data_IF_939296632358
#
_entry.id   IF_939296632358
#
_cell.length_a   1.000
_cell.length_b   1.000
_cell.length_c   1.000
_cell.angle_alpha   90.00
_cell.angle_beta   90.00
_cell.angle_gamma   90.00
#
_symmetry.space_group_name_H-M   'P 1'
#
loop_
_entity.id
_entity.type
_entity.pdbx_description
1 polymer ?
#
# COMPACT_ATOMS: atom_id res chain seq x y z
N UNK A 1 4.47 14.09 -19.22
CA UNK A 1 3.30 14.38 -20.72
C UNK A 1 2.23 13.23 -20.03
N UNK A 2 2.73 11.70 -20.34
CA UNK A 2 2.04 10.95 -19.98
C UNK A 2 0.90 10.73 -18.43
N UNK A 3 1.95 11.15 -17.69
CA UNK A 3 1.29 10.77 -16.55
C UNK A 3 -0.60 11.98 -15.97
N UNK A 4 -0.23 13.07 -16.57
CA UNK A 4 -1.00 13.91 -16.54
C UNK A 4 -2.59 13.70 -17.33
N UNK A 5 -2.25 13.21 -19.20
CA UNK A 5 -3.16 12.28 -20.03
C UNK A 5 -3.87 11.19 -18.82
N UNK A 6 -3.28 10.03 -18.44
CA UNK A 6 -3.72 9.34 -17.72
C UNK A 6 -4.27 9.52 -16.51
N UNK A 7 -4.04 10.82 -16.03
CA UNK A 7 -4.46 11.28 -14.99
C UNK A 7 -6.37 11.70 -15.36
N UNK A 8 -6.05 12.40 -16.56
CA UNK A 8 -7.38 13.18 -17.07
C UNK A 8 -8.56 12.20 -17.38
N UNK A 9 -7.56 11.30 -17.69
CA UNK A 9 -8.42 9.95 -18.39
C UNK A 9 -9.31 9.06 -17.60
N UNK A 10 -8.15 8.84 -16.32
CA UNK A 10 -9.12 8.17 -15.23
C UNK A 10 -10.45 9.10 -14.99
N UNK A 11 -10.15 10.35 -14.57
CA UNK A 11 -11.33 11.43 -13.88
C UNK A 11 -12.26 11.37 -14.76
N UNK A 12 -12.26 11.33 -16.05
CA UNK A 12 -13.55 11.17 -16.90
C UNK A 12 -14.29 10.11 -17.01
N UNK A 13 -13.66 9.01 -16.75
CA UNK A 13 -14.73 7.43 -16.65
C UNK A 13 -14.80 7.21 -15.60
N UNK A 14 -14.02 7.23 -14.49
CA UNK A 14 -14.84 7.10 -12.99
C UNK A 14 -15.46 8.23 -12.69
N UNK A 15 -15.97 9.66 -13.29
CA UNK A 15 -17.03 10.55 -12.98
C UNK A 15 -18.23 9.78 -13.54
N UNK A 16 -18.17 9.37 -15.21
CA UNK A 16 -19.36 7.98 -16.02
C UNK A 16 -19.58 7.10 -15.73
N UNK A 17 -18.68 6.59 -14.51
CA UNK A 17 -18.51 5.13 -14.36
C UNK A 17 -19.42 5.14 -12.53
N UNK A 18 -19.32 6.46 -12.20
CA UNK A 18 -20.02 6.68 -10.75
C UNK A 18 -19.04 6.35 -9.60
N UNK A 19 -17.37 6.10 -9.59
CA UNK A 19 -16.60 6.06 -8.79
C UNK A 19 -15.88 7.41 -8.36
N UNK A 20 -15.31 6.79 -7.22
CA UNK A 20 -14.92 8.16 -6.69
C UNK A 20 -12.98 8.06 -6.82
N UNK A 21 -12.25 9.04 -7.14
CA UNK A 21 -11.06 9.22 -7.05
C UNK A 21 -10.20 9.56 -5.81
N UNK A 22 -9.48 8.96 -5.46
CA UNK A 22 -8.92 9.65 -4.03
C UNK A 22 -7.13 9.77 -4.34
N UNK A 23 -6.35 10.75 -4.54
CA UNK A 23 -5.23 10.70 -4.21
C UNK A 23 -4.84 10.68 -2.99
N UNK A 24 -3.59 9.98 -3.34
CA UNK A 24 -2.98 10.13 -1.69
C UNK A 24 -1.19 10.40 -1.77
N UNK A 25 -0.92 11.06 -0.30
CA UNK A 25 0.54 11.28 -0.58
C UNK A 25 1.56 10.03 -1.38
N UNK A 26 2.38 10.20 -2.25
CA UNK A 26 3.20 9.33 -2.60
C UNK A 26 4.40 8.86 -2.06
N UNK A 27 5.25 9.87 -0.85
CA UNK A 27 5.97 9.64 -0.17
C UNK A 27 6.71 8.32 0.00
N UNK A 28 7.96 7.76 -0.44
CA UNK A 28 8.67 6.85 0.17
C UNK A 28 7.72 5.08 0.04
N UNK A 29 6.83 5.25 -0.73
CA UNK A 29 5.61 4.11 -1.23
C UNK A 29 6.97 2.81 -1.80
N UNK A 30 7.48 3.00 -2.51
CA UNK A 30 8.39 2.34 -2.71
C UNK A 30 9.86 2.20 -1.95
N UNK A 31 9.77 2.21 -0.84
CA UNK A 31 10.59 2.50 0.00
C UNK A 31 10.26 2.09 1.17
N UNK A 32 8.80 1.87 1.36
CA UNK A 32 8.48 1.42 2.65
C UNK A 32 8.32 -0.22 2.95
N UNK A 33 8.36 -1.02 3.53
CA UNK A 33 7.57 -2.25 3.43
C UNK A 33 6.37 -2.06 3.79
N UNK A 34 5.64 -3.12 2.80
CA UNK A 34 4.18 -3.14 2.93
C UNK A 34 3.68 -4.07 3.58
N UNK A 35 4.25 -4.45 4.72
CA UNK A 35 3.50 -5.30 6.17
C UNK A 35 3.27 -3.99 7.18
N UNK A 36 2.37 -4.56 7.65
CA UNK A 36 1.80 -2.82 8.31
C UNK A 36 2.22 -3.01 9.78
N UNK A 37 3.04 -4.00 10.47
CA UNK A 37 3.26 -4.69 11.52
C UNK A 37 4.75 -3.84 11.76
N UNK A 38 5.52 -3.19 10.55
CA UNK A 38 6.74 -3.49 10.60
C UNK A 38 7.19 -1.76 10.07
N UNK A 39 6.30 -1.79 8.45
CA UNK A 39 6.22 -0.46 7.83
C UNK A 39 8.03 0.00 7.67
N UNK A 40 8.83 -0.76 7.62
CA UNK A 40 10.40 -0.63 7.47
C UNK A 40 10.51 0.24 6.37
N UNK A 41 11.46 1.88 6.26
CA UNK A 41 11.58 2.21 5.69
C UNK A 41 12.98 2.63 5.40
N UNK A 42 14.03 2.18 4.08
CA UNK A 42 14.91 2.55 3.85
C UNK A 42 15.21 2.57 2.26
N UNK A 43 15.88 3.59 1.74
CA UNK A 43 16.30 3.95 0.76
C UNK A 43 17.16 2.51 0.03
N UNK A 44 17.69 1.86 0.42
CA UNK A 44 17.99 -0.06 0.25
C UNK A 44 17.13 -1.03 -0.02
N UNK A 45 16.18 -1.11 0.55
CA UNK A 45 15.15 -1.76 0.10
C UNK A 45 14.70 -1.51 -1.14
N UNK A 46 15.06 -1.02 -2.09
CA UNK A 46 15.05 -0.38 -3.66
C UNK A 46 15.88 -0.77 -4.02
N UNK A 47 16.15 -1.61 -5.46
CA UNK A 47 17.15 -1.96 -6.05
C UNK A 47 16.77 -1.57 -8.06
N UNK A 48 16.50 -0.79 -8.24
CA UNK A 48 16.14 -0.74 -9.86
C UNK A 48 14.41 -1.05 -9.51
N UNK A 49 13.76 -1.94 -9.95
CA UNK A 49 12.46 -2.44 -10.09
C UNK A 49 12.15 -3.82 -9.52
N UNK A 50 12.96 -4.00 -8.68
CA UNK A 50 13.27 -4.82 -7.55
C UNK A 50 13.44 -4.40 -6.16
N UNK A 51 12.49 -4.51 -5.09
CA UNK A 51 12.05 -4.26 -4.15
C UNK A 51 12.61 -5.73 -3.04
N UNK A 52 13.41 -5.42 -1.89
CA UNK A 52 13.74 -6.14 -1.09
C UNK A 52 14.01 -5.57 0.25
N UNK A 53 12.86 -5.49 1.35
CA UNK A 53 12.79 -5.51 2.65
C UNK A 53 14.46 -5.67 3.57
N UNK A 54 15.14 -4.78 3.49
CA UNK A 54 16.47 -4.51 4.40
C UNK A 54 16.15 -4.70 5.90
N UNK A 55 15.47 -4.54 6.85
CA UNK A 55 14.81 -4.51 8.07
C UNK A 55 16.13 -5.13 8.98
N UNK A 56 17.32 -4.54 9.30
CA UNK A 56 18.43 -5.27 10.02
C UNK A 56 17.71 -5.41 11.30
N UNK A 57 17.08 -5.09 11.67
CA UNK A 57 15.76 -5.83 12.94
C UNK A 57 15.05 -6.86 13.20
N UNK A 58 14.80 -7.32 11.82
CA UNK A 58 14.00 -8.30 11.83
C UNK A 58 14.19 -9.29 10.35
N UNK A 59 14.03 -10.85 9.95
CA UNK A 59 14.25 -11.14 8.81
C UNK A 59 12.85 -11.25 8.29
N UNK A 60 12.19 -9.61 7.63
CA UNK A 60 11.00 -9.65 6.99
C UNK A 60 11.50 -10.61 5.61
N UNK A 61 12.57 -10.07 5.17
CA UNK A 61 12.41 -10.53 3.41
C UNK A 61 11.72 -10.71 2.46
N UNK A 62 10.98 -9.57 2.66
CA UNK A 62 10.28 -9.12 1.83
C UNK A 62 10.38 -8.90 0.37
N UNK A 63 10.34 -9.37 -0.86
CA UNK A 63 10.92 -9.63 -2.03
C UNK A 63 9.54 -9.62 -2.82
N UNK A 64 10.00 -8.51 -4.14
CA UNK A 64 8.85 -8.61 -5.04
C UNK A 64 8.93 -6.87 -6.18
N UNK A 65 8.26 -6.78 -6.98
CA UNK A 65 7.97 -5.78 -7.89
C UNK A 65 7.92 -4.59 -7.13
N UNK A 66 8.53 -3.60 -7.28
CA UNK A 66 8.87 -1.94 -6.72
C UNK A 66 7.35 -1.09 -7.25
N UNK A 67 6.40 -1.93 -8.10
CA UNK A 67 4.93 -0.87 -8.53
C UNK A 67 3.71 -1.87 -7.97
N UNK A 68 4.21 -3.30 -7.63
CA UNK A 68 3.33 -3.64 -6.55
C UNK A 68 3.61 -3.35 -5.11
N UNK A 69 5.16 -3.44 -4.60
CA UNK A 69 4.88 -3.07 -3.19
C UNK A 69 4.51 -0.93 -2.89
N UNK A 70 4.28 -0.09 -3.96
CA UNK A 70 4.15 0.93 -4.36
C UNK A 70 2.71 1.12 -4.28
N UNK A 71 1.28 0.23 -4.95
CA UNK A 71 0.36 -0.35 -4.96
C UNK A 71 -0.54 -0.28 -3.55
N UNK A 72 0.48 -1.32 -3.05
CA UNK A 72 0.29 -1.68 -1.64
C UNK A 72 0.31 -0.82 -0.37
N UNK A 73 1.70 0.28 -0.82
CA UNK A 73 1.31 1.20 0.05
C UNK A 73 0.78 2.49 0.12
N UNK A 74 -0.02 2.95 -1.21
CA UNK A 74 -0.98 3.31 -1.81
C UNK A 74 -2.63 3.29 -1.19
N UNK A 75 -2.45 1.89 -1.23
CA UNK A 75 -3.57 1.56 -0.67
C UNK A 75 -3.74 1.46 1.46
N UNK A 76 -3.05 1.42 1.46
CA UNK A 76 -2.53 1.41 3.45
C UNK A 76 -2.97 2.98 3.55
N UNK A 77 -2.37 3.99 2.48
CA UNK A 77 -2.48 5.56 2.58
C UNK A 77 -3.82 6.17 2.02
N UNK A 78 -4.85 4.95 1.74
CA UNK A 78 -6.15 6.17 1.41
C UNK A 78 -6.82 6.11 2.84
N UNK A 79 -6.40 5.08 3.78
CA UNK A 79 -7.08 5.05 5.32
C UNK A 79 -5.93 5.66 6.49
N UNK A 80 -4.91 5.97 5.74
CA UNK A 80 -4.11 6.94 6.70
C UNK A 80 -4.13 8.06 7.29
N UNK A 81 -4.92 8.89 8.36
CA UNK A 81 -5.75 9.83 8.90
C UNK A 81 -4.51 10.83 9.17
N UNK A 82 -3.11 10.80 9.40
CA UNK A 82 -2.04 11.42 9.62
C UNK A 82 -0.99 12.14 8.58
N UNK A 83 -1.59 11.40 7.48
CA UNK A 83 -0.69 11.67 6.21
C UNK A 83 -1.90 12.22 5.14
N UNK A 84 -1.83 13.16 4.97
CA UNK A 84 -2.93 13.81 4.03
C UNK A 84 -1.80 13.63 2.71
N UNK A 85 -2.60 13.99 1.65
CA UNK A 85 -2.05 14.21 0.20
C UNK A 85 -1.12 15.48 0.12
N UNK A 86 -0.91 16.79 0.91
CA UNK A 86 0.05 17.60 1.33
C UNK A 86 0.80 17.64 2.42
N UNK A 87 0.75 16.49 2.84
CA UNK A 87 1.66 16.04 4.36
C UNK A 87 3.02 16.43 3.42
N UNK A 88 4.28 17.38 4.08
CA UNK A 88 5.55 17.55 3.42
C UNK A 88 6.26 16.25 3.90
N UNK A 89 6.92 15.86 2.72
CA UNK A 89 8.13 14.59 2.65
C UNK A 89 8.54 14.17 4.00
N UNK A 90 9.05 15.59 4.50
CA UNK A 90 9.89 14.68 5.58
C UNK A 90 9.06 14.99 6.98
N UNK A 91 7.39 15.51 7.16
CA UNK A 91 7.10 15.10 8.03
C UNK A 91 6.56 13.66 7.76
N UNK A 92 5.97 12.95 6.61
CA UNK A 92 5.82 11.42 6.48
C UNK A 92 6.77 11.04 6.52
N UNK A 93 7.98 11.32 6.83
CA UNK A 93 8.91 9.89 7.27
C UNK A 93 9.20 10.34 8.64
N UNK A 94 8.87 11.10 9.74
CA UNK A 94 8.67 11.21 10.84
C UNK A 94 7.63 9.97 11.44
N UNK A 95 6.72 10.29 10.70
CA UNK A 95 5.40 9.53 10.93
C UNK A 95 5.60 7.94 10.49
N UNK A 96 6.19 7.84 9.61
CA UNK A 96 6.38 6.25 9.53
C UNK A 96 7.51 5.81 10.20
N UNK A 97 8.43 6.59 10.74
CA UNK A 97 9.45 6.18 11.49
C UNK A 97 9.11 5.90 12.62
N UNK A 98 8.16 7.00 12.96
CA UNK A 98 7.06 6.47 14.65
C UNK A 98 6.51 5.22 14.63
N UNK A 99 6.07 4.66 13.78
CA UNK A 99 5.59 3.49 13.48
C UNK A 99 6.77 2.17 14.48
N UNK A 100 6.13 1.74 15.66
CA UNK A 100 6.95 0.88 16.49
C UNK A 100 7.64 0.28 15.53
N UNK A 101 8.87 -0.39 15.76
CA UNK A 101 9.36 -1.99 15.81
C UNK A 101 8.64 -2.31 16.93
N UNK A 102 8.63 -3.37 17.22
CA UNK A 102 7.86 -4.01 18.25
C UNK A 102 8.64 -4.75 19.13
N UNK A 103 8.93 -4.38 20.75
CA UNK A 103 9.78 -3.99 21.38
C UNK A 103 10.04 -5.23 21.76
N UNK A 104 11.75 -5.42 21.05
CA UNK A 104 12.79 -6.37 22.04
C UNK A 104 12.19 -7.98 22.08
N UNK A 105 11.19 -8.28 21.44
CA UNK A 105 10.84 -10.28 21.58
C UNK A 105 10.93 -10.84 20.50
N UNK A 106 11.96 -12.06 19.87
CA UNK A 106 11.41 -12.57 18.73
C UNK A 106 10.26 -13.59 19.03
N UNK A 107 9.14 -13.49 18.77
CA UNK A 107 8.56 -13.95 18.18
C UNK A 107 9.01 -14.62 16.72
N UNK A 108 9.10 -16.19 16.97
CA UNK A 108 9.92 -16.74 15.54
C UNK A 108 8.40 -17.42 14.65
N UNK A 109 7.91 -15.86 14.07
CA UNK A 109 6.98 -16.12 13.13
C UNK A 109 6.95 -15.21 12.31
N UNK A 110 7.54 -16.30 11.20
CA UNK A 110 9.21 -15.69 10.43
C UNK A 110 8.95 -15.64 8.80
N UNK A 111 8.29 -14.46 8.18
CA UNK A 111 8.31 -13.86 7.50
C UNK A 111 7.80 -12.59 6.72
N UNK A 112 7.75 -11.73 6.26
CA UNK A 112 6.76 -10.95 5.84
C UNK A 112 6.19 -11.61 4.14
N UNK A 113 6.61 -12.93 4.15
CA UNK A 113 6.27 -13.56 3.05
C UNK A 113 4.42 -14.32 3.11
N UNK A 114 4.63 -14.31 4.27
CA UNK A 114 2.68 -14.45 4.26
C UNK A 114 1.94 -14.02 3.87
N UNK A 115 2.10 -12.32 3.14
CA UNK A 115 1.55 -11.91 2.13
C UNK A 115 1.78 -12.24 0.63
N UNK A 116 2.03 -13.44 0.22
CA UNK A 116 2.00 -13.70 -0.77
C UNK A 116 0.90 -15.19 -1.02
N UNK A 117 -0.11 -14.58 -1.82
CA UNK A 117 0.09 -14.48 -2.98
C UNK A 117 -1.45 -13.50 -3.96
N UNK A 118 -1.26 -13.36 -5.24
CA UNK A 118 -1.88 -12.50 -5.89
C UNK A 118 -3.46 -13.18 -5.90
N UNK A 119 -3.63 -14.75 -5.11
CA UNK A 119 -4.98 -15.15 -4.90
C UNK A 119 -5.88 -14.24 -4.20
N UNK A 120 -5.61 -14.02 -2.85
CA UNK A 120 -6.07 -13.36 -2.07
C UNK A 120 -6.73 -11.47 -2.70
N UNK A 121 -5.93 -11.04 -3.53
CA UNK A 121 -6.35 -9.83 -4.56
C UNK A 121 -7.50 -10.55 -5.22
N UNK A 122 -7.92 -11.51 -6.20
CA UNK A 122 -8.56 -11.98 -6.68
C UNK A 122 -10.22 -12.68 -5.66
N UNK A 123 -9.52 -12.93 -4.47
CA UNK A 123 -10.84 -13.56 -3.55
C UNK A 123 -11.34 -12.43 -2.95
N UNK A 124 -10.60 -11.03 -2.41
CA UNK A 124 -11.01 -9.94 -1.91
C UNK A 124 -11.51 -8.78 -2.63
N UNK A 125 -11.75 -9.27 -4.02
CA UNK A 125 -12.31 -8.15 -4.88
C UNK A 125 -13.46 -8.67 -5.43
N UNK A 126 -13.37 -10.56 -5.78
CA UNK A 126 -14.63 -10.99 -5.81
C UNK A 126 -15.75 -10.60 -4.88
N UNK A 127 -15.10 -10.92 -3.36
CA UNK A 127 -15.90 -10.43 -1.69
C UNK A 127 -16.29 -9.60 -2.05
N UNK A 128 -15.84 -8.46 -2.57
CA UNK A 128 -16.42 -6.87 -2.29
C UNK A 128 -17.41 -6.78 -3.59
N UNK A 129 -17.27 -7.10 -4.58
CA UNK A 129 -18.20 -7.10 -5.95
C UNK A 129 -19.61 -7.90 -5.49
N UNK A 130 -19.77 -9.08 -5.02
CA UNK A 130 -20.82 -9.88 -4.67
C UNK A 130 -21.23 -9.32 -3.49
N UNK A 131 -20.38 -8.39 -2.11
CA UNK A 131 -21.08 -7.85 -1.53
C UNK A 131 -22.14 -6.28 -1.95
N UNK A 132 -21.16 -5.76 -2.80
CA UNK A 132 -22.26 -4.78 -3.36
C UNK A 132 -23.22 -5.04 -4.65
N UNK A 133 -23.03 -6.40 -5.29
CA UNK A 133 -24.09 -7.37 -5.84
C UNK A 133 -25.44 -7.40 -5.04
N UNK A 134 -25.30 -8.27 -3.82
CA UNK A 134 -26.17 -8.57 -3.06
C UNK A 134 -27.04 -6.99 -2.13
N UNK A 135 -26.58 -5.96 -1.78
CA UNK A 135 -26.80 -4.70 -1.39
C UNK A 135 -27.79 -3.80 -2.70
N UNK A 136 -27.59 -4.12 -3.91
CA UNK A 136 -28.22 -3.69 -4.51
C UNK A 136 -29.28 -4.83 -4.97
N UNK A 137 -29.52 -5.94 -4.74
CA UNK A 137 -30.70 -6.51 -5.08
C UNK A 137 -31.51 -6.72 -3.79
N UNK A 138 -31.57 -6.69 -3.03
CA UNK A 138 -32.11 -6.58 -1.47
C UNK A 138 -32.52 -5.46 -1.09
N UNK A 139 -32.96 -4.39 -1.84
CA UNK A 139 -32.62 -2.66 -1.49
C UNK A 139 -34.50 -2.46 -1.96
N UNK A 140 -35.25 -3.47 -2.41
CA UNK A 140 -36.40 -3.20 -2.20
C UNK A 140 -37.09 -3.60 -1.46
#
# INVERSE_FOLDING_TARGET
MARNENQERITVHTYVKGSDIKTVNAAYMRQTCPNPKWGYISLDNRNGDMFHCRNPYLDCNWLGDVDYVASMNIKSRVEDHQISRFTPYREVKKILDEIPTPNGKPKRQNRCQDYRSGEDYKQTIATQVEHVRWATTNSH
#
